data_IF_827119970364
#
_entry.id   IF_827119970364
#
_cell.length_a   1.000
_cell.length_b   1.000
_cell.length_c   1.000
_cell.angle_alpha   90.00
_cell.angle_beta   90.00
_cell.angle_gamma   90.00
#
_symmetry.space_group_name_H-M   'P 1'
#
loop_
_entity.id
_entity.type
_entity.pdbx_description
1 polymer ?
#
# COMPACT_ATOMS: atom_id res chain seq x y z
N UNK A 1 50.38 -4.17 24.11
CA UNK A 1 48.86 -4.82 23.86
C UNK A 1 47.55 -4.48 23.75
N UNK A 2 47.67 -4.05 22.65
CA UNK A 2 46.24 -3.35 22.94
C UNK A 2 45.47 -4.27 21.90
N UNK A 3 44.32 -5.26 21.87
CA UNK A 3 43.73 -6.19 21.20
C UNK A 3 42.14 -4.77 21.15
N UNK A 4 42.07 -4.60 19.54
CA UNK A 4 40.33 -3.74 19.81
C UNK A 4 39.63 -5.12 19.11
N UNK A 5 38.64 -5.20 20.13
CA UNK A 5 37.62 -6.27 19.75
C UNK A 5 36.57 -5.21 19.36
N UNK A 6 36.54 -5.17 18.01
CA UNK A 6 35.12 -4.57 18.00
C UNK A 6 34.33 -5.12 16.47
N UNK A 7 33.71 -5.81 16.93
CA UNK A 7 32.46 -6.26 16.24
C UNK A 7 32.52 -5.91 14.71
N UNK A 8 32.71 -6.75 13.91
CA UNK A 8 32.55 -6.91 12.04
C UNK A 8 30.89 -7.63 12.36
N UNK A 9 30.18 -6.01 12.23
CA UNK A 9 28.80 -6.05 12.48
C UNK A 9 28.25 -6.61 10.85
N UNK A 10 28.71 -7.61 10.58
CA UNK A 10 27.65 -8.81 9.13
C UNK A 10 26.61 -7.68 9.09
N UNK A 11 27.25 -6.85 8.11
CA UNK A 11 26.01 -6.43 6.78
C UNK A 11 25.74 -7.35 5.80
N UNK A 12 25.05 -8.42 6.61
CA UNK A 12 24.19 -9.32 5.93
C UNK A 12 22.82 -8.30 5.92
N UNK A 13 22.85 -7.72 5.51
CA UNK A 13 21.11 -7.40 5.29
C UNK A 13 20.73 -7.97 4.23
N UNK A 14 20.24 -8.92 4.76
CA UNK A 14 19.25 -10.00 3.51
C UNK A 14 18.94 -9.66 2.71
N UNK A 15 19.87 -10.61 1.59
CA UNK A 15 19.58 -10.36 0.10
C UNK A 15 18.61 -11.30 -0.18
N UNK A 16 17.25 -10.20 0.56
CA UNK A 16 15.82 -11.31 0.19
C UNK A 16 15.70 -11.08 -1.54
N UNK A 17 16.66 -12.38 -1.93
CA UNK A 17 16.21 -12.94 -3.38
C UNK A 17 14.36 -12.64 -3.76
N UNK A 18 14.63 -11.34 -3.92
CA UNK A 18 12.93 -10.92 -4.25
C UNK A 18 12.59 -11.35 -5.56
N UNK A 19 12.20 -12.31 -6.28
CA UNK A 19 11.82 -13.27 -6.95
C UNK A 19 10.56 -12.03 -7.30
N UNK A 20 11.16 -11.40 -8.99
CA UNK A 20 9.44 -10.43 -9.58
C UNK A 20 8.85 -11.56 -10.18
N UNK A 21 9.01 -12.61 -9.97
CA UNK A 21 7.78 -13.49 -10.13
C UNK A 21 6.71 -13.66 -9.44
N UNK A 22 6.96 -12.94 -8.33
CA UNK A 22 5.24 -12.78 -7.14
C UNK A 22 5.18 -11.46 -7.28
N UNK A 23 5.60 -10.72 -7.76
CA UNK A 23 4.93 -9.01 -8.27
C UNK A 23 4.03 -9.06 -8.98
N UNK A 24 2.79 -8.50 -9.00
CA UNK A 24 1.25 -9.04 -10.07
C UNK A 24 1.30 -8.15 -11.23
N UNK A 25 2.10 -6.91 -11.04
CA UNK A 25 2.14 -5.94 -12.18
C UNK A 25 2.95 -4.73 -12.51
N UNK A 26 4.12 -4.79 -12.46
CA UNK A 26 5.68 -3.71 -11.82
C UNK A 26 5.38 -3.22 -13.36
N UNK A 27 5.90 -1.91 -13.10
CA UNK A 27 5.93 -0.90 -14.42
C UNK A 27 6.86 -1.66 -15.21
N UNK A 28 6.83 -2.22 -16.52
CA UNK A 28 7.93 -2.94 -17.58
C UNK A 28 8.75 -2.04 -17.73
N UNK A 29 8.25 -0.25 -18.17
CA UNK A 29 9.36 0.65 -18.36
C UNK A 29 10.46 0.51 -17.56
N UNK A 30 10.20 0.14 -16.58
CA UNK A 30 11.59 0.41 -15.33
C UNK A 30 12.84 -0.51 -15.43
N UNK A 31 12.60 -1.44 -16.00
CA UNK A 31 13.75 -2.93 -16.80
C UNK A 31 14.24 -1.99 -17.49
N UNK A 32 13.93 -0.66 -18.30
CA UNK A 32 14.81 -0.75 -19.09
C UNK A 32 15.87 0.52 -19.03
N UNK A 33 15.67 0.88 -17.56
CA UNK A 33 16.44 2.11 -17.05
C UNK A 33 17.85 1.90 -16.84
N UNK A 34 18.71 2.61 -16.85
CA UNK A 34 20.27 2.85 -16.41
C UNK A 34 20.64 2.00 -14.99
N UNK A 35 19.95 2.14 -14.12
CA UNK A 35 19.89 2.48 -12.90
C UNK A 35 18.82 1.30 -12.20
N UNK A 36 18.36 0.02 -12.94
CA UNK A 36 17.22 -0.43 -12.65
C UNK A 36 17.11 -1.08 -10.89
N UNK A 37 18.64 -1.56 -10.63
CA UNK A 37 18.89 -2.39 -9.36
C UNK A 37 18.26 -1.20 -8.52
N UNK A 38 18.92 -0.14 -8.56
CA UNK A 38 18.49 1.42 -8.02
C UNK A 38 16.86 1.22 -7.38
N UNK A 39 16.71 1.67 -8.92
CA UNK A 39 14.90 1.50 -8.94
C UNK A 39 14.40 0.74 -8.13
N UNK A 40 14.46 -0.92 -8.01
CA UNK A 40 13.92 -1.92 -7.43
C UNK A 40 14.22 -2.14 -6.04
N UNK A 41 15.50 -1.77 -5.25
CA UNK A 41 15.51 -0.91 -3.94
C UNK A 41 15.12 -0.21 -3.57
N UNK A 42 14.89 1.03 -4.09
CA UNK A 42 14.74 2.19 -3.51
C UNK A 42 12.56 1.66 -3.64
N UNK A 43 12.16 0.97 -4.34
CA UNK A 43 10.92 0.78 -4.45
C UNK A 43 10.30 -0.11 -3.10
N UNK A 44 11.50 -1.23 -3.05
CA UNK A 44 11.09 -1.95 -1.97
C UNK A 44 11.19 -1.32 -0.61
N UNK A 45 11.96 -0.29 -0.41
CA UNK A 45 12.26 0.40 0.82
C UNK A 45 10.81 1.75 0.85
N UNK A 46 10.41 2.05 -0.38
CA UNK A 46 9.26 2.70 -0.25
C UNK A 46 7.52 2.39 -0.06
N UNK A 47 7.75 1.07 -0.62
CA UNK A 47 6.69 0.05 -0.04
C UNK A 47 6.33 -0.13 1.08
N UNK A 48 7.28 -0.59 1.87
CA UNK A 48 7.58 -0.69 3.52
C UNK A 48 7.35 0.76 3.92
N UNK A 49 8.31 1.50 3.98
CA UNK A 49 8.05 2.80 4.47
C UNK A 49 6.23 3.35 4.65
N UNK A 50 5.28 3.24 3.81
CA UNK A 50 4.18 3.30 2.95
C UNK A 50 3.32 2.28 4.35
N UNK A 51 3.12 0.60 4.18
CA UNK A 51 2.98 0.26 4.71
C UNK A 51 2.86 0.43 6.53
N UNK A 52 4.28 0.35 6.92
CA UNK A 52 4.21 1.03 7.92
C UNK A 52 4.11 2.10 8.85
N UNK A 53 3.78 3.10 7.78
CA UNK A 53 3.16 4.39 8.46
C UNK A 53 1.25 4.02 8.16
N UNK A 54 0.95 3.12 7.33
CA UNK A 54 -0.37 3.09 7.19
C UNK A 54 -0.97 2.53 8.45
N UNK A 55 -0.04 1.70 8.47
CA UNK A 55 -0.33 0.65 9.75
C UNK A 55 -0.21 1.16 10.79
N UNK A 56 0.66 1.84 11.63
CA UNK A 56 0.80 2.24 12.72
C UNK A 56 0.04 3.94 12.55
N UNK A 57 -0.47 4.41 11.65
CA UNK A 57 -1.68 5.94 11.47
C UNK A 57 -3.24 5.36 12.24
N UNK A 58 -3.40 4.13 11.55
CA UNK A 58 -4.41 3.50 11.52
C UNK A 58 -4.66 2.85 13.48
N UNK A 59 -3.37 2.28 13.68
CA UNK A 59 -3.23 2.10 15.38
C UNK A 59 -3.73 2.62 15.91
N UNK A 60 -3.05 4.16 15.70
CA UNK A 60 -3.43 5.29 16.79
C UNK A 60 -4.10 6.02 16.49
N UNK A 61 -5.01 5.98 15.57
CA UNK A 61 -6.22 6.60 15.54
C UNK A 61 -6.27 7.83 14.62
N UNK A 62 -4.72 8.32 14.45
CA UNK A 62 -4.39 9.61 14.31
C UNK A 62 -4.83 9.89 12.69
N UNK A 63 -5.64 10.06 12.11
CA UNK A 63 -6.26 9.72 10.72
C UNK A 63 -5.67 11.31 9.84
N UNK A 64 -5.92 12.30 10.62
CA UNK A 64 -4.93 13.89 10.28
C UNK A 64 -4.01 13.85 11.04
N UNK A 65 -2.71 14.62 10.01
CA UNK A 65 -2.87 14.74 8.93
C UNK A 65 -2.29 13.74 7.69
N UNK A 66 -1.91 12.36 8.69
CA UNK A 66 -1.20 11.19 7.83
C UNK A 66 -1.99 10.04 7.19
N UNK A 67 -3.14 10.21 7.20
CA UNK A 67 -3.78 8.89 6.06
C UNK A 67 -3.75 10.03 4.81
N UNK A 68 -3.94 10.76 4.73
CA UNK A 68 -4.23 11.03 3.55
C UNK A 68 -3.10 11.34 3.02
N UNK A 69 -1.99 11.60 3.56
CA UNK A 69 -0.25 12.01 2.69
C UNK A 69 -0.14 10.40 2.44
N UNK A 70 0.08 9.48 3.51
CA UNK A 70 0.27 8.33 3.22
C UNK A 70 -0.49 7.30 1.86
N UNK A 71 -1.92 7.57 1.92
CA UNK A 71 -2.38 7.47 0.33
C UNK A 71 -1.92 8.16 -0.38
N UNK A 72 -1.46 9.56 -0.38
CA UNK A 72 -1.07 9.93 -1.87
C UNK A 72 0.15 9.81 -2.35
N UNK A 73 1.03 9.34 -1.33
CA UNK A 73 2.03 8.62 -1.11
C UNK A 73 2.03 7.11 -1.92
N UNK A 74 1.26 6.32 -1.59
CA UNK A 74 0.74 5.30 -2.36
C UNK A 74 0.25 5.48 -3.72
N UNK A 75 -0.54 6.49 -3.97
CA UNK A 75 -0.70 6.44 -5.49
C UNK A 75 0.00 6.47 -6.59
N UNK A 76 0.78 7.72 -6.07
CA UNK A 76 1.74 8.00 -6.37
C UNK A 76 3.30 7.13 -6.91
N UNK A 77 3.37 5.95 -5.52
CA UNK A 77 3.89 4.61 -5.73
C UNK A 77 3.43 3.85 -7.30
N UNK A 78 2.64 3.90 -6.83
CA UNK A 78 1.53 2.88 -7.98
C UNK A 78 1.14 3.33 -9.38
N UNK A 79 1.93 5.24 -9.47
CA UNK A 79 1.67 5.38 -10.68
C UNK A 79 3.34 5.58 -11.16
N UNK A 80 4.18 5.26 -10.89
CA UNK A 80 5.73 5.27 -10.77
C UNK A 80 6.19 3.72 -10.90
N UNK A 81 5.36 2.63 -9.89
CA UNK A 81 6.17 0.93 -9.56
C UNK A 81 5.37 0.54 -10.45
N UNK A 82 4.04 0.65 -10.83
CA UNK A 82 2.63 -0.06 -10.62
C UNK A 82 2.63 -0.92 -9.57
N UNK A 83 2.22 -2.13 -9.87
CA UNK A 83 1.71 -2.76 -8.96
C UNK A 83 2.65 -3.76 -8.22
N UNK A 84 3.60 -2.80 -7.81
CA UNK A 84 4.62 -3.69 -7.33
C UNK A 84 5.07 -4.33 -5.82
N UNK A 85 3.79 -4.61 -5.66
CA UNK A 85 3.18 -5.59 -4.72
C UNK A 85 3.09 -7.47 -4.75
N UNK A 86 3.09 -8.02 -3.92
CA UNK A 86 2.28 -9.14 -4.12
C UNK A 86 0.64 -9.29 -4.32
N UNK A 87 0.56 -10.52 -4.91
CA UNK A 87 -1.30 -10.56 -4.54
C UNK A 87 -1.26 -10.53 -3.24
N UNK A 88 -0.90 -11.15 -2.00
CA UNK A 88 -1.63 -11.10 -0.61
C UNK A 88 -1.38 -9.65 -0.40
N UNK A 89 -0.36 -8.89 -0.49
CA UNK A 89 -0.08 -7.70 0.31
C UNK A 89 -1.21 -6.91 -0.79
N UNK A 90 -1.45 -7.09 -2.07
CA UNK A 90 -2.19 -6.03 -2.83
C UNK A 90 -4.12 -6.06 -1.95
N UNK A 91 -4.33 -7.23 -1.64
CA UNK A 91 -5.36 -7.62 -0.94
C UNK A 91 -5.44 -7.63 0.68
N UNK A 92 -4.45 -7.14 1.32
CA UNK A 92 -4.48 -7.04 2.76
C UNK A 92 -4.36 -5.22 2.40
N UNK A 93 -3.77 -4.19 1.67
CA UNK A 93 -4.17 -3.37 1.19
C UNK A 93 -5.26 -2.40 1.21
N UNK A 94 -6.41 -3.42 0.50
CA UNK A 94 -7.22 -3.26 0.11
C UNK A 94 -8.21 -3.39 1.07
N UNK A 95 -8.12 -4.42 1.89
CA UNK A 95 -8.77 -4.61 3.34
C UNK A 95 -8.53 -3.93 4.05
N UNK A 96 -7.30 -2.87 4.03
CA UNK A 96 -6.81 -1.70 5.17
C UNK A 96 -8.16 -0.37 5.10
N UNK A 97 -8.18 -0.63 3.68
CA UNK A 97 -8.62 0.59 2.92
C UNK A 97 -10.44 0.45 3.39
N UNK A 98 -10.90 -0.66 3.50
CA UNK A 98 -12.32 -1.25 3.61
C UNK A 98 -12.56 -1.26 5.16
N UNK A 99 -11.40 -2.08 5.73
CA UNK A 99 -11.44 -1.73 7.59
C UNK A 99 -11.25 0.39 7.89
N UNK A 100 -10.93 0.77 7.65
CA UNK A 100 -11.20 2.18 7.75
C UNK A 100 -12.51 2.84 7.34
N UNK A 101 -13.20 2.66 6.07
CA UNK A 101 -14.62 3.17 5.87
C UNK A 101 -15.66 2.26 7.05
N UNK A 102 -15.14 1.32 8.05
CA UNK A 102 -15.83 0.59 8.76
C UNK A 102 -15.68 1.49 10.25
N UNK A 103 -14.80 2.52 10.52
CA UNK A 103 -14.67 2.93 11.42
C UNK A 103 -16.01 4.26 11.21
N UNK A 104 -16.39 4.20 12.48
CA UNK A 104 -17.72 5.45 12.70
C UNK A 104 -16.90 6.59 12.73
N UNK A 105 -18.53 8.14 12.14
CA UNK A 105 -17.80 9.15 11.94
C UNK A 105 -16.72 9.55 11.54
N UNK A 106 -16.33 8.95 10.47
CA UNK A 106 -15.58 9.14 9.24
C UNK A 106 -15.44 10.48 8.55
N UNK A 107 -14.78 11.31 8.59
CA UNK A 107 -14.22 12.50 7.88
C UNK A 107 -14.80 12.31 6.26
N UNK A 108 -15.86 13.26 5.38
CA UNK A 108 -15.83 13.15 3.93
C UNK A 108 -14.55 13.02 2.88
N UNK A 109 -13.63 14.10 3.79
CA UNK A 109 -12.11 13.81 2.98
C UNK A 109 -11.74 12.59 3.08
N UNK A 110 -11.35 11.38 4.24
CA UNK A 110 -11.03 10.21 4.48
C UNK A 110 -11.45 9.24 3.69
N UNK A 111 -13.55 9.52 3.56
CA UNK A 111 -14.16 8.46 2.87
C UNK A 111 -13.58 8.61 1.29
N UNK A 112 -13.54 10.10 0.71
CA UNK A 112 -13.28 10.11 -0.63
C UNK A 112 -12.01 9.64 -1.09
N UNK A 113 -10.85 9.18 -0.32
CA UNK A 113 -9.17 8.65 -0.25
C UNK A 113 -9.60 7.45 -0.09
N UNK A 114 -9.78 6.87 0.75
CA UNK A 114 -10.62 5.83 0.54
C UNK A 114 -11.20 5.07 -0.46
N UNK A 115 -11.96 5.48 -1.54
CA UNK A 115 -12.94 5.39 -2.16
C UNK A 115 -11.74 5.51 -3.58
N UNK A 116 -11.17 6.66 -3.47
CA UNK A 116 -10.22 6.89 -5.08
C UNK A 116 -9.44 5.84 -4.97
N UNK A 117 -8.66 5.32 -3.56
CA UNK A 117 -7.76 4.28 -3.72
C UNK A 117 -7.97 2.75 -4.14
N UNK A 118 -9.21 2.14 -3.37
CA UNK A 118 -10.33 1.41 -3.94
C UNK A 118 -10.31 1.16 -5.07
N UNK A 119 -10.69 2.33 -6.05
CA UNK A 119 -11.22 2.35 -7.29
C UNK A 119 -9.45 1.88 -8.35
N UNK A 120 -8.66 2.58 -7.15
CA UNK A 120 -7.54 2.48 -8.33
C UNK A 120 -6.85 1.07 -7.91
N UNK A 121 -6.73 0.98 -6.95
CA UNK A 121 -6.13 -0.75 -6.63
C UNK A 121 -7.68 -2.22 -7.18
N UNK A 122 -8.82 -1.85 -7.85
CA UNK A 122 -9.68 -2.84 -8.15
C UNK A 122 -9.80 -2.26 -9.35
N UNK A 123 -9.45 -1.57 -10.35
CA UNK A 123 -9.30 -0.93 -11.66
C UNK A 123 -8.97 -2.20 -12.39
N UNK A 124 -8.00 -3.22 -12.10
CA UNK A 124 -7.46 -3.84 -12.68
C UNK A 124 -8.29 -5.45 -12.14
N UNK A 125 -9.35 -5.79 -12.64
CA UNK A 125 -9.89 -6.53 -12.46
C UNK A 125 -9.17 -7.99 -12.43
N UNK A 126 -8.68 -8.70 -13.32
CA UNK A 126 -8.13 -9.47 -13.80
C UNK A 126 -6.77 -9.79 -12.91
N UNK A 127 -6.83 -9.16 -11.81
CA UNK A 127 -5.40 -9.53 -10.96
C UNK A 127 -5.75 -10.04 -9.49
N UNK A 128 -7.06 -9.83 -9.71
CA UNK A 128 -8.02 -10.08 -7.85
C UNK A 128 -8.83 -11.13 -8.66
N UNK A 129 -9.27 -12.35 -8.40
CA UNK A 129 -10.10 -13.44 -8.63
C UNK A 129 -11.14 -13.02 -7.32
N UNK A 130 -12.42 -13.53 -7.79
CA UNK A 130 -13.76 -13.33 -6.56
C UNK A 130 -13.65 -14.11 -5.53
N UNK A 131 -12.69 -15.18 -5.41
CA UNK A 131 -13.05 -16.05 -4.27
C UNK A 131 -11.67 -14.96 -3.25
N UNK A 132 -10.71 -14.14 -3.73
CA UNK A 132 -9.98 -13.35 -2.62
C UNK A 132 -10.59 -12.58 -2.22
N UNK A 133 -11.58 -11.80 -2.34
CA UNK A 133 -12.13 -10.68 -2.15
C UNK A 133 -13.57 -10.41 -1.63
N UNK A 134 -13.99 -10.61 -0.79
CA UNK A 134 -14.87 -10.75 -0.59
C UNK A 134 -15.62 -9.33 0.27
N UNK A 135 -16.46 -8.40 -0.51
CA UNK A 135 -16.85 -7.03 0.27
C UNK A 135 -17.88 -7.21 0.75
N UNK A 136 -18.57 -6.29 2.23
CA UNK A 136 -19.79 -6.35 2.57
C UNK A 136 -20.13 -5.39 1.98
N UNK A 137 -21.58 -5.22 0.66
CA UNK A 137 -22.08 -4.56 -0.27
C UNK A 137 -23.08 -3.52 1.17
N UNK A 138 -23.13 -3.99 2.24
CA UNK A 138 -23.72 -3.09 3.14
C UNK A 138 -22.97 -1.53 3.65
N UNK A 139 -21.88 -1.95 3.50
CA UNK A 139 -20.79 -0.90 4.17
C UNK A 139 -20.65 -0.02 3.07
N UNK A 140 -20.90 -0.60 1.41
CA UNK A 140 -20.58 0.57 0.27
C UNK A 140 -22.15 1.45 0.43
N UNK A 141 -23.27 0.43 0.33
CA UNK A 141 -24.63 0.68 0.49
C UNK A 141 -25.03 2.20 1.55
N UNK A 142 -24.19 1.77 2.69
CA UNK A 142 -24.55 2.99 3.92
C UNK A 142 -23.40 4.28 3.28
N UNK A 143 -22.34 4.00 2.83
CA UNK A 143 -21.88 5.54 2.25
C UNK A 143 -22.41 6.10 1.45
N UNK A 144 -23.00 5.11 -0.04
CA UNK A 144 -23.33 5.72 -0.88
C UNK A 144 -25.31 6.44 -0.30
N UNK A 145 -25.49 6.34 0.74
CA UNK A 145 -27.06 6.85 1.29
C UNK A 145 -26.25 8.21 1.82
N UNK A 146 -25.49 8.28 2.56
CA UNK A 146 -24.89 9.31 3.13
C UNK A 146 -24.03 10.54 2.23
N UNK A 147 -23.54 9.95 1.38
CA UNK A 147 -22.78 10.89 0.18
C UNK A 147 -24.07 11.44 -0.77
N UNK A 148 -25.32 10.39 -1.04
CA UNK A 148 -26.12 11.69 -1.95
C UNK A 148 -27.30 12.13 -1.28
N UNK A 149 -27.27 11.96 0.66
CA UNK A 149 -28.26 12.23 1.10
C UNK A 149 -28.04 13.63 1.76
N UNK A 150 -27.04 13.77 2.20
CA UNK A 150 -25.88 14.88 3.28
C UNK A 150 -25.18 15.83 1.94
N UNK A 151 -26.45 16.36 0.53
CA UNK A 151 -26.08 17.64 0.40
C UNK A 151 -27.70 18.13 0.24
#
# INVERSE_FOLDING_TARGET
MDDPIESERSTDIDEMDISEDNLQKPNIFNKYLPFYDSVKRQGYDLLEEIRENLSRIIQLRELRPGFSHWSSKLQRFMSHYGLYFTKIDHIKIINLYIAVLTIGDLDFSHVKTCFDMLYDLTRKTRLITRDDLVVDWRLLHKWAKVILHNH
#
